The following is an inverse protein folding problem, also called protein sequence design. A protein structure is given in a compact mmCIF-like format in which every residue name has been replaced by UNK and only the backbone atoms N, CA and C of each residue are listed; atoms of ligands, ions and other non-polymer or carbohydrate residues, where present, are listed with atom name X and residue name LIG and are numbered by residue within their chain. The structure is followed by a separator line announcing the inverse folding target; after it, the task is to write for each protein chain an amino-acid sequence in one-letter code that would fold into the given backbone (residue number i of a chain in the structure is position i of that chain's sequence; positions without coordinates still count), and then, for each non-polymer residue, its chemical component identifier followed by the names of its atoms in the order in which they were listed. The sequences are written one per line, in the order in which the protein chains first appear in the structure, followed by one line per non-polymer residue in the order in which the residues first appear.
data_IF_711971697666
#
_entry.id   IF_711971697666
#
_cell.length_a   1.000
_cell.length_b   1.000
_cell.length_c   1.000
_cell.angle_alpha   90.00
_cell.angle_beta   90.00
_cell.angle_gamma   90.00
#
_symmetry.space_group_name_H-M   'P 1'
#
loop_
_entity.id
_entity.type
_entity.pdbx_description
1 polymer ?
#
# COMPACT_ATOMS: atom_id res chain seq x y z
N UNK A 1 23.08 0.28 44.88
CA UNK A 1 23.15 1.33 43.37
C UNK A 1 23.42 0.87 42.26
N UNK A 2 23.61 -0.53 41.83
CA UNK A 2 23.29 -1.18 40.64
C UNK A 2 22.14 -1.48 40.67
N UNK A 3 21.11 -1.92 41.28
CA UNK A 3 19.77 -2.14 40.89
C UNK A 3 18.84 -0.93 40.35
N UNK A 4 19.05 0.28 41.12
CA UNK A 4 18.64 1.07 40.62
C UNK A 4 18.44 2.07 39.44
N UNK A 5 20.09 1.89 39.19
CA UNK A 5 20.65 1.93 37.75
C UNK A 5 19.94 1.40 36.69
N UNK A 6 19.73 0.14 36.44
CA UNK A 6 19.04 -0.91 35.62
C UNK A 6 17.67 -0.48 35.78
N UNK A 7 16.70 -0.28 36.84
CA UNK A 7 15.00 -0.14 37.32
C UNK A 7 15.03 1.42 36.06
N UNK A 8 15.63 2.36 36.61
CA UNK A 8 16.02 3.35 35.55
C UNK A 8 15.93 3.25 34.24
N UNK A 9 17.02 2.94 33.72
CA UNK A 9 17.40 2.44 32.23
C UNK A 9 16.20 1.42 31.74
N UNK A 10 15.48 0.84 32.33
CA UNK A 10 14.76 -0.43 31.96
C UNK A 10 12.91 0.66 31.89
N UNK A 11 13.06 1.63 32.26
CA UNK A 11 11.74 2.34 32.47
C UNK A 11 12.02 3.59 31.76
N UNK A 12 13.03 3.70 31.10
CA UNK A 12 13.63 5.05 30.07
C UNK A 12 13.10 4.10 28.80
N UNK A 13 13.79 2.90 27.93
CA UNK A 13 13.49 2.07 26.96
C UNK A 13 11.72 2.04 27.18
N UNK A 14 11.14 1.67 28.31
CA UNK A 14 9.86 1.17 28.06
C UNK A 14 9.13 2.42 27.49
N UNK A 15 9.52 4.03 28.50
CA UNK A 15 8.88 4.99 27.80
C UNK A 15 9.09 5.48 25.70
N UNK A 16 10.61 5.25 25.97
CA UNK A 16 10.78 4.95 24.07
C UNK A 16 9.56 4.39 23.60
N UNK A 17 9.59 3.56 24.12
CA UNK A 17 8.63 2.35 23.19
C UNK A 17 7.09 2.69 23.43
N UNK A 18 6.82 3.34 24.55
CA UNK A 18 5.24 3.96 24.35
C UNK A 18 5.44 5.64 23.44
N UNK A 19 6.45 6.00 23.36
CA UNK A 19 6.12 7.37 22.70
C UNK A 19 6.93 7.11 21.08
N UNK A 20 6.95 5.62 20.95
CA UNK A 20 7.53 5.81 19.63
C UNK A 20 6.95 4.60 18.80
N UNK A 21 6.46 3.72 19.89
CA UNK A 21 6.13 2.37 19.48
C UNK A 21 4.44 2.44 18.95
N UNK A 22 4.49 3.77 18.84
CA UNK A 22 2.46 3.88 17.90
C UNK A 22 2.97 3.93 16.11
N UNK A 23 3.31 2.58 15.51
CA UNK A 23 3.21 2.45 14.49
C UNK A 23 1.80 2.54 14.30
N UNK A 24 1.46 3.72 13.32
CA UNK A 24 -0.15 3.95 13.30
C UNK A 24 -0.15 2.59 11.83
N UNK A 25 -0.87 1.72 12.82
CA UNK A 25 -1.51 0.98 11.33
C UNK A 25 -1.95 1.44 10.78
N UNK A 26 -2.01 1.57 9.71
CA UNK A 26 -2.93 2.65 8.48
C UNK A 26 -4.51 1.60 8.66
N UNK A 27 -5.21 2.44 8.96
CA UNK A 27 -6.60 1.91 9.14
C UNK A 27 -7.18 1.45 7.58
N UNK A 28 -7.50 0.51 7.42
CA UNK A 28 -8.33 -0.53 5.90
C UNK A 28 -9.06 0.85 5.59
N UNK A 29 -8.55 0.98 3.74
CA UNK A 29 -9.59 2.23 3.69
C UNK A 29 -10.98 1.70 3.47
N UNK A 30 -11.84 2.34 3.26
CA UNK A 30 -13.50 1.98 3.37
C UNK A 30 -14.13 2.85 2.52
N UNK A 31 -15.69 2.81 2.67
CA UNK A 31 -16.22 3.46 1.08
C UNK A 31 -16.24 2.64 -0.44
N UNK A 32 -16.79 3.39 -1.48
CA UNK A 32 -16.63 3.08 -3.08
C UNK A 32 -15.06 3.08 -3.46
N UNK A 33 -14.64 2.00 -3.93
CA UNK A 33 -13.49 2.31 -4.26
C UNK A 33 -13.36 3.52 -5.57
N UNK A 34 -12.07 3.49 -6.03
CA UNK A 34 -11.74 4.48 -6.69
C UNK A 34 -10.91 3.64 -7.90
N UNK A 35 -11.96 3.64 -9.15
CA UNK A 35 -11.36 2.48 -10.05
C UNK A 35 -10.71 3.21 -10.91
N UNK A 36 -9.71 2.26 -11.12
CA UNK A 36 -8.39 2.74 -12.15
C UNK A 36 -8.26 1.76 -13.39
N UNK A 37 -8.07 2.12 -14.24
CA UNK A 37 -8.32 1.56 -15.72
C UNK A 37 -7.16 1.44 -16.21
N UNK A 38 -6.30 0.35 -16.74
CA UNK A 38 -5.29 0.21 -17.75
C UNK A 38 -6.00 -0.51 -19.14
N UNK A 39 -5.81 0.22 -20.20
CA UNK A 39 -5.89 -0.52 -22.02
C UNK A 39 -4.78 -0.53 -22.42
N UNK A 40 -4.84 -2.07 -23.13
CA UNK A 40 -3.22 -2.09 -23.04
C UNK A 40 -3.71 -3.35 -24.08
N UNK A 41 -2.02 -3.70 -24.91
CA UNK A 41 -2.02 -5.49 -25.20
C UNK A 41 -1.78 -6.07 -23.78
N UNK A 42 -2.58 -6.98 -23.71
CA UNK A 42 -2.30 -7.27 -22.06
C UNK A 42 -1.32 -8.83 -22.68
N UNK A 43 -1.27 -9.12 -23.78
CA UNK A 43 -0.56 -10.33 -24.45
C UNK A 43 1.03 -9.81 -24.91
N UNK A 44 1.33 -8.71 -25.12
CA UNK A 44 2.33 -8.21 -25.25
C UNK A 44 3.35 -8.33 -24.24
N UNK A 45 4.46 -8.89 -24.52
CA UNK A 45 5.66 -9.43 -23.70
C UNK A 45 6.06 -7.97 -22.60
N UNK A 46 5.88 -6.85 -23.00
CA UNK A 46 6.48 -5.50 -23.03
C UNK A 46 5.56 -5.11 -22.03
N UNK A 47 4.48 -5.46 -21.85
CA UNK A 47 3.87 -4.70 -21.44
C UNK A 47 2.46 -5.23 -19.88
N UNK A 48 2.70 -6.45 -19.78
CA UNK A 48 2.61 -7.34 -18.50
C UNK A 48 3.87 -7.13 -17.16
N UNK A 49 4.87 -6.59 -17.74
CA UNK A 49 5.75 -6.05 -16.53
C UNK A 49 4.68 -4.93 -15.88
N UNK A 50 4.46 -4.19 -16.89
CA UNK A 50 4.27 -2.58 -16.60
C UNK A 50 2.44 -2.78 -15.77
N UNK A 51 1.81 -4.12 -16.25
CA UNK A 51 0.81 -4.39 -15.21
C UNK A 51 0.88 -4.93 -13.84
N UNK A 52 1.63 -5.57 -14.12
CA UNK A 52 2.52 -6.41 -12.54
C UNK A 52 2.58 -5.28 -11.64
N UNK A 53 3.51 -4.02 -12.25
CA UNK A 53 3.85 -2.70 -10.83
C UNK A 53 2.91 -1.89 -10.55
N UNK A 54 1.80 -2.03 -11.56
CA UNK A 54 0.72 -1.26 -11.38
C UNK A 54 -0.45 -2.12 -10.45
N UNK A 55 -0.07 -3.23 -10.07
CA UNK A 55 -0.99 -4.04 -9.45
C UNK A 55 -0.16 -3.92 -8.14
N UNK A 56 1.08 -3.80 -7.91
CA UNK A 56 1.69 -3.83 -6.76
C UNK A 56 1.55 -2.79 -5.96
N UNK A 57 1.83 -1.23 -7.08
CA UNK A 57 1.35 -0.17 -6.28
C UNK A 57 -0.23 0.00 -5.78
N UNK A 58 -1.24 -0.63 -6.44
CA UNK A 58 -2.37 -0.56 -5.80
C UNK A 58 -2.95 -1.01 -4.73
N UNK A 59 -1.71 -2.62 -4.09
CA UNK A 59 -1.73 -3.05 -3.13
C UNK A 59 -1.28 -2.01 -1.78
N UNK A 60 -0.09 -1.77 -2.37
CA UNK A 60 0.80 -1.14 -1.18
C UNK A 60 -0.03 0.35 -0.94
N UNK A 61 -0.75 0.79 -1.96
CA UNK A 61 -1.74 2.13 -1.96
C UNK A 61 -2.85 1.60 -0.62
N UNK A 62 -3.17 0.45 -0.67
CA UNK A 62 -4.50 -0.34 -0.01
C UNK A 62 -4.09 -0.18 1.12
N UNK A 63 -2.78 -1.24 1.36
CA UNK A 63 -2.16 -1.47 2.76
C UNK A 63 -2.13 -0.37 3.37
N UNK A 64 -1.37 1.23 2.64
CA UNK A 64 -1.42 2.27 3.43
C UNK A 64 -2.22 2.76 3.78
N UNK A 65 -3.88 2.51 3.69
CA UNK A 65 -5.08 3.31 3.95
C UNK A 65 -5.96 4.10 2.73
N UNK A 66 -5.16 3.42 1.66
CA UNK A 66 -5.69 4.21 -0.04
C UNK A 66 -6.22 5.34 0.06
N UNK A 67 -6.46 6.17 -0.89
CA UNK A 67 -5.91 7.68 -1.43
C UNK A 67 -7.46 8.18 -0.81
N UNK A 68 -7.44 8.85 0.15
CA UNK A 68 -8.11 9.74 1.35
C UNK A 68 -8.80 9.03 1.94
N UNK A 69 -8.31 7.47 2.30
CA UNK A 69 -9.35 6.44 2.69
C UNK A 69 -10.30 5.58 1.96
N UNK A 70 -10.23 5.37 1.06
CA UNK A 70 -10.87 5.01 -0.29
C UNK A 70 -10.15 4.08 -0.93
N UNK A 71 -10.51 2.63 -1.26
CA UNK A 71 -9.79 1.65 -1.85
C UNK A 71 -9.39 2.04 -3.15
N UNK A 72 -8.40 1.58 -3.75
CA UNK A 72 -7.89 1.83 -5.22
C UNK A 72 -8.51 0.06 -5.76
N UNK A 73 -9.16 0.48 -6.96
CA UNK A 73 -9.92 -1.07 -7.43
C UNK A 73 -9.08 -1.14 -9.27
N UNK A 74 -8.11 -1.67 -9.33
CA UNK A 74 -7.48 -1.68 -10.85
C UNK A 74 -8.10 -2.60 -11.85
N UNK A 75 -8.58 -2.31 -12.75
CA UNK A 75 -8.93 -2.84 -13.60
C UNK A 75 -8.24 -2.19 -14.96
N UNK A 76 -8.80 -3.90 -15.95
CA UNK A 76 -7.76 -4.06 -17.52
C UNK A 76 -8.39 -4.42 -18.50
N UNK A 77 -8.22 -3.97 -19.42
CA UNK A 77 -8.81 -4.31 -20.51
C UNK A 77 -7.55 -4.60 -21.83
N UNK A 78 -7.83 -5.39 -22.50
CA UNK A 78 -7.12 -6.09 -23.51
C UNK A 78 -7.68 -5.53 -25.59
N UNK A 79 -6.75 -4.46 -25.37
CA UNK A 79 -6.78 -4.05 -26.64
C UNK A 79 -6.34 -4.66 -27.96
N UNK A 80 -6.17 -6.09 -27.77
CA UNK A 80 -5.59 -6.15 -28.88
C UNK A 80 -4.29 -5.84 -30.04
N UNK A 81 -3.73 -5.09 -29.58
CA UNK A 81 -3.05 -4.03 -30.31
C UNK A 81 -3.18 -3.26 -30.76
N UNK A 82 -4.92 -2.64 -30.88
CA UNK A 82 -5.26 -1.79 -31.46
C UNK A 82 -5.47 -0.57 -31.00
N UNK A 83 -5.19 0.52 -31.80
CA UNK A 83 -5.12 1.74 -31.26
C UNK A 83 -6.95 2.02 -30.92
N UNK A 84 -7.78 1.91 -30.96
CA UNK A 84 -9.18 2.02 -30.92
C UNK A 84 -9.49 0.59 -30.22
N UNK A 85 -10.75 0.99 -29.09
CA UNK A 85 -11.59 -0.13 -28.30
C UNK A 85 -12.66 -0.08 -29.26
N UNK A 86 -12.83 0.42 -30.75
CA UNK A 86 -14.25 0.06 -31.75
C UNK A 86 -13.89 -0.92 -32.56
#
# INVERSE_FOLDING_TARGET
MKGMRCLIVSAAVLAMILAFGSTSSAEAPKGEPIVIGYVGFTLSPGTRPCMDVQRIAVEEINQAGGVLGRPLKYVTADNKGQTSLT
#
